data_IF_965094834219
#
_entry.id   IF_965094834219
#
_cell.length_a   1.000
_cell.length_b   1.000
_cell.length_c   1.000
_cell.angle_alpha   90.00
_cell.angle_beta   90.00
_cell.angle_gamma   90.00
#
_symmetry.space_group_name_H-M   'P 1'
#
loop_
_entity.id
_entity.type
_entity.pdbx_description
1 polymer ?
#
# COMPACT_ATOMS: atom_id res chain seq x y z
N UNK A 1 73.65 21.84 64.55
CA UNK A 1 73.15 21.06 65.75
C UNK A 1 72.02 21.11 65.61
N UNK A 2 71.64 19.31 65.50
CA UNK A 2 70.98 18.43 65.77
C UNK A 2 69.54 18.66 66.00
N UNK A 3 68.91 17.67 65.71
CA UNK A 3 68.94 16.42 65.62
C UNK A 3 67.31 15.89 65.53
N UNK A 4 67.62 14.88 64.30
CA UNK A 4 66.75 13.79 64.79
C UNK A 4 64.70 13.42 64.78
N UNK A 5 64.85 13.07 63.60
CA UNK A 5 64.10 11.41 63.55
C UNK A 5 62.64 11.21 63.91
N UNK A 6 61.72 10.94 63.38
CA UNK A 6 61.07 9.64 62.97
C UNK A 6 60.04 9.52 61.89
N UNK A 7 60.36 8.96 61.56
CA UNK A 7 59.39 7.57 60.60
C UNK A 7 58.16 7.42 61.00
N UNK A 8 57.37 7.54 60.35
CA UNK A 8 56.05 6.73 60.48
C UNK A 8 55.27 6.67 58.99
N UNK A 9 54.82 5.50 58.73
CA UNK A 9 54.32 5.42 57.20
C UNK A 9 52.92 5.24 56.51
N UNK A 10 52.92 5.97 55.30
CA UNK A 10 51.91 6.56 55.14
C UNK A 10 50.90 5.15 54.57
N UNK A 11 49.48 5.44 55.14
CA UNK A 11 47.91 4.82 54.42
C UNK A 11 47.88 4.61 53.59
N UNK A 12 47.77 3.84 52.58
CA UNK A 12 47.35 3.41 51.46
C UNK A 12 45.76 4.21 51.43
N UNK A 13 45.02 5.13 50.85
CA UNK A 13 44.48 5.85 50.39
C UNK A 13 43.66 5.15 49.20
N UNK A 14 42.86 3.85 49.25
CA UNK A 14 42.44 3.18 48.23
C UNK A 14 41.82 3.82 47.88
N UNK A 15 41.71 4.79 46.43
CA UNK A 15 40.36 5.24 45.34
C UNK A 15 39.43 4.21 45.17
N UNK A 16 38.45 3.90 45.51
CA UNK A 16 37.29 3.23 44.90
C UNK A 16 37.10 3.67 43.97
N UNK A 17 37.44 3.56 42.58
CA UNK A 17 36.70 3.41 41.22
C UNK A 17 34.61 3.38 41.57
N UNK A 18 34.36 4.10 41.12
CA UNK A 18 32.90 3.65 41.10
C UNK A 18 32.81 2.55 40.41
N UNK A 19 32.43 1.69 40.61
CA UNK A 19 32.08 0.78 39.64
C UNK A 19 31.20 1.08 38.54
N UNK A 20 31.53 0.66 37.02
CA UNK A 20 30.82 0.56 36.15
C UNK A 20 29.80 -0.33 36.17
N UNK A 21 28.25 0.27 36.86
CA UNK A 21 27.13 -0.68 36.51
C UNK A 21 26.77 -0.96 35.70
N UNK A 22 26.80 -1.66 34.82
CA UNK A 22 26.37 -2.18 34.10
C UNK A 22 25.21 -2.87 34.26
N UNK A 23 24.36 -1.79 33.89
CA UNK A 23 22.84 -1.41 33.44
C UNK A 23 22.46 -2.96 32.02
N UNK A 24 22.81 -4.07 32.78
CA UNK A 24 22.05 -5.02 31.83
C UNK A 24 20.22 -4.82 32.09
N UNK A 25 20.23 -3.66 31.70
CA UNK A 25 18.68 -3.33 32.11
C UNK A 25 18.02 -4.53 31.17
N UNK A 26 17.12 -5.23 31.56
CA UNK A 26 16.09 -5.98 31.55
C UNK A 26 15.61 -5.12 29.74
N UNK A 27 15.77 -5.39 28.82
CA UNK A 27 15.43 -4.89 27.81
C UNK A 27 13.90 -5.18 27.94
N UNK A 28 13.87 -3.94 28.59
CA UNK A 28 12.05 -3.34 28.77
C UNK A 28 11.11 -3.40 27.57
N UNK A 29 10.15 -3.87 27.30
CA UNK A 29 9.52 -4.53 26.49
C UNK A 29 8.11 -3.22 26.50
N UNK A 30 8.73 -2.14 25.86
CA UNK A 30 7.86 -0.73 25.53
C UNK A 30 7.04 -1.39 24.52
N UNK A 31 5.82 -0.86 24.48
CA UNK A 31 4.91 -1.13 23.37
C UNK A 31 5.26 -0.15 21.75
N UNK A 32 5.00 -0.97 20.88
CA UNK A 32 5.50 -0.92 19.56
C UNK A 32 4.38 -0.44 18.83
N UNK A 33 4.34 0.48 18.05
CA UNK A 33 3.56 0.75 16.76
C UNK A 33 3.74 0.19 15.82
N UNK A 34 3.58 -0.62 14.97
CA UNK A 34 3.73 -1.13 13.46
C UNK A 34 2.93 -0.37 13.09
N UNK A 35 3.86 0.24 11.81
CA UNK A 35 2.84 1.16 10.34
C UNK A 35 3.49 0.65 9.04
N UNK A 36 2.48 -0.10 8.76
CA UNK A 36 2.23 -0.23 6.93
C UNK A 36 1.59 0.75 6.50
N UNK A 37 2.64 1.65 5.87
CA UNK A 37 2.24 2.86 4.87
C UNK A 37 2.58 2.58 3.45
N UNK A 38 1.19 1.60 3.11
CA UNK A 38 0.76 1.50 1.56
C UNK A 38 0.95 2.44 0.78
N UNK A 39 0.66 2.07 -0.57
CA UNK A 39 0.62 2.88 -1.62
C UNK A 39 -0.96 3.35 -1.95
N UNK A 40 -1.74 2.45 -1.80
CA UNK A 40 -3.22 2.52 -1.94
C UNK A 40 -3.77 2.94 -0.35
N UNK A 41 -3.42 1.80 0.53
CA UNK A 41 -4.42 1.56 2.01
C UNK A 41 -2.73 1.95 2.89
N UNK A 42 -3.25 2.26 4.38
CA UNK A 42 -2.45 1.91 5.05
C UNK A 42 -2.92 1.43 6.28
N UNK A 43 -2.02 0.71 7.26
CA UNK A 43 -2.66 0.09 8.37
C UNK A 43 -1.69 0.41 9.70
N UNK A 44 -1.95 0.08 10.70
CA UNK A 44 -1.35 0.11 11.84
C UNK A 44 -1.91 -0.57 12.87
N UNK A 45 -0.74 -1.39 13.47
CA UNK A 45 -1.25 -2.29 15.03
C UNK A 45 -0.39 -1.90 16.11
N UNK A 46 -0.60 -2.30 17.14
CA UNK A 46 -0.30 -1.76 18.68
C UNK A 46 0.51 -3.39 19.20
N UNK A 47 1.72 -3.52 19.54
CA UNK A 47 2.33 -4.81 20.62
C UNK A 47 2.23 -3.98 21.44
N UNK A 48 1.33 -4.50 22.63
CA UNK A 48 1.42 -4.28 23.87
C UNK A 48 2.30 -5.55 25.04
N UNK A 49 2.69 -6.58 24.31
CA UNK A 49 3.47 -7.43 25.27
C UNK A 49 3.95 -8.51 24.16
N UNK A 50 4.96 -9.25 24.40
CA UNK A 50 5.58 -10.47 23.33
C UNK A 50 4.40 -11.45 23.25
N UNK A 51 3.87 -11.39 21.48
CA UNK A 51 3.58 -12.17 21.53
C UNK A 51 1.83 -11.59 21.24
N UNK A 52 1.75 -10.56 22.13
CA UNK A 52 0.32 -9.68 21.53
C UNK A 52 0.03 -8.42 20.94
N UNK A 53 -0.58 -8.48 20.11
CA UNK A 53 -0.45 -7.23 19.00
C UNK A 53 -2.63 -7.26 18.90
N UNK A 54 -2.71 -6.07 18.77
CA UNK A 54 -3.86 -4.86 18.81
C UNK A 54 -3.82 -4.06 17.40
N UNK A 55 -4.58 -5.21 16.43
CA UNK A 55 -4.78 -4.28 14.99
C UNK A 55 -5.51 -2.61 15.32
N UNK A 56 -5.30 -1.75 14.58
CA UNK A 56 -5.57 -0.63 14.93
C UNK A 56 -7.21 0.08 14.04
N UNK A 57 -8.10 0.11 14.32
CA UNK A 57 -9.02 0.53 12.95
C UNK A 57 -8.70 2.23 12.96
N UNK A 58 -8.59 2.47 11.68
CA UNK A 58 -7.61 4.13 11.54
C UNK A 58 -8.93 5.04 11.23
N UNK A 59 -10.02 3.89 11.17
CA UNK A 59 -11.33 4.75 10.49
C UNK A 59 -12.86 4.00 10.82
N UNK A 60 -13.12 4.81 11.37
CA UNK A 60 -14.36 3.56 11.92
C UNK A 60 -14.24 2.33 12.69
N UNK A 61 -14.71 1.04 11.97
CA UNK A 61 -14.60 -0.17 12.48
C UNK A 61 -13.22 -0.69 11.45
N UNK A 62 -13.08 0.24 10.49
CA UNK A 62 -11.89 -0.40 9.17
C UNK A 62 -10.42 -0.67 10.08
N UNK A 63 -10.17 -1.26 9.21
CA UNK A 63 -8.61 -2.05 9.75
C UNK A 63 -7.74 -1.32 9.00
N UNK A 64 -7.62 -0.80 7.99
CA UNK A 64 -7.30 -0.04 6.28
C UNK A 64 -7.61 1.38 6.52
N UNK A 65 -6.94 2.44 6.18
CA UNK A 65 -7.33 3.93 5.83
C UNK A 65 -6.39 3.85 4.51
N UNK A 66 -7.66 4.33 3.29
CA UNK A 66 -6.92 5.03 2.06
C UNK A 66 -5.76 5.84 2.42
N UNK A 67 -4.03 5.55 1.91
CA UNK A 67 -3.31 6.84 1.76
C UNK A 67 -3.89 7.78 0.71
N UNK A 68 -4.69 8.53 1.13
CA UNK A 68 -5.47 9.88 0.32
C UNK A 68 -5.35 10.44 1.32
N UNK A 69 -5.50 11.91 0.97
CA UNK A 69 -5.32 13.61 1.45
C UNK A 69 -6.33 14.07 0.74
N UNK A 70 -7.15 14.83 1.27
CA UNK A 70 -7.88 15.70 0.40
C UNK A 70 -7.62 17.17 1.35
N UNK A 71 -7.70 18.48 0.19
CA UNK A 71 -7.03 19.68 1.31
C UNK A 71 -8.10 20.56 0.22
N UNK A 72 -9.03 20.34 1.21
CA UNK A 72 -10.51 21.27 0.83
C UNK A 72 -10.25 22.97 0.69
N UNK A 73 -10.81 23.13 -0.03
CA UNK A 73 -9.67 24.86 -0.31
C UNK A 73 -11.24 26.02 -0.02
N UNK A 74 -12.59 25.54 0.39
CA UNK A 74 -13.60 26.42 0.98
C UNK A 74 -13.79 26.55 2.56
N UNK A 75 -13.31 25.18 3.03
CA UNK A 75 -13.38 24.94 4.67
C UNK A 75 -11.68 25.68 5.29
N UNK A 76 -10.49 25.18 3.87
CA UNK A 76 -9.52 25.55 4.47
C UNK A 76 -9.31 24.30 5.62
N UNK A 77 -9.80 23.14 5.45
CA UNK A 77 -9.77 22.00 5.47
C UNK A 77 -9.08 20.67 5.46
N UNK A 78 -7.96 19.94 6.01
CA UNK A 78 -7.19 18.57 5.29
C UNK A 78 -8.05 17.37 6.15
N UNK A 79 -8.75 16.77 4.97
CA UNK A 79 -9.26 15.55 5.40
C UNK A 79 -8.58 14.31 4.47
N UNK A 80 -8.73 13.28 5.21
CA UNK A 80 -8.24 11.66 5.37
C UNK A 80 -8.38 10.14 5.39
N UNK A 81 -8.01 9.58 3.94
CA UNK A 81 -8.59 8.19 4.21
C UNK A 81 -10.34 8.65 3.18
N UNK A 82 -10.90 7.47 3.60
CA UNK A 82 -12.67 7.55 3.11
C UNK A 82 -13.31 8.98 2.69
N UNK A 83 -12.90 9.93 4.14
CA UNK A 83 -13.34 10.89 3.86
C UNK A 83 -12.46 11.83 3.16
N UNK A 84 -11.43 11.88 2.94
CA UNK A 84 -11.08 12.39 1.74
C UNK A 84 -11.25 12.04 0.52
N UNK A 85 -11.33 10.51 0.29
CA UNK A 85 -12.00 10.65 -1.31
C UNK A 85 -13.84 10.76 -0.78
N UNK A 86 -14.29 10.57 -0.11
CA UNK A 86 -15.98 11.19 -0.26
C UNK A 86 -16.18 12.41 -0.63
N UNK A 87 -15.64 13.80 0.23
CA UNK A 87 -15.55 15.15 -0.38
C UNK A 87 -14.50 14.82 -1.68
N UNK A 88 -14.05 14.42 -2.03
CA UNK A 88 -13.38 14.47 -3.51
C UNK A 88 -14.57 14.18 -4.84
N UNK A 89 -15.19 12.91 -4.41
CA UNK A 89 -16.16 12.32 -5.07
C UNK A 89 -17.59 13.34 -5.04
N UNK A 90 -17.57 14.43 -3.57
CA UNK A 90 -19.18 14.73 -3.86
C UNK A 90 -18.42 16.30 -4.69
N UNK A 91 -17.15 16.44 -4.70
CA UNK A 91 -17.41 17.45 -6.11
C UNK A 91 -16.80 18.83 -4.95
N UNK A 92 -16.03 18.68 -3.87
CA UNK A 92 -16.08 19.78 -3.01
C UNK A 92 -14.60 20.28 -3.92
N UNK A 93 -14.55 21.95 -4.04
CA UNK A 93 -13.55 22.69 -4.57
C UNK A 93 -12.32 21.92 -3.66
N UNK A 94 -10.88 21.43 -4.03
CA UNK A 94 -9.72 21.08 -3.48
C UNK A 94 -8.77 20.18 -4.29
N UNK A 95 -8.41 19.72 -3.38
CA UNK A 95 -6.89 18.55 -4.32
C UNK A 95 -6.56 17.56 -3.43
N UNK A 96 -7.08 16.05 -4.40
CA UNK A 96 -6.92 14.86 -3.71
C UNK A 96 -5.44 14.01 -4.27
N UNK A 97 -4.84 14.26 -3.26
CA UNK A 97 -3.39 13.77 -3.11
C UNK A 97 -3.69 12.08 -2.34
N UNK A 98 -3.00 10.78 -3.50
CA UNK A 98 -2.87 9.79 -3.33
C UNK A 98 -1.19 9.22 -4.02
N UNK A 99 -1.43 7.80 -3.56
CA UNK A 99 -0.33 6.69 -4.14
C UNK A 99 1.21 7.22 -3.48
N UNK A 100 0.94 8.64 -2.21
CA UNK A 100 2.06 8.93 -1.95
C UNK A 100 3.41 8.40 -1.68
N UNK A 101 3.22 6.84 -1.19
CA UNK A 101 4.48 5.92 -1.29
C UNK A 101 5.17 5.78 -2.44
N UNK A 102 4.67 6.05 -3.69
CA UNK A 102 4.97 5.92 -5.24
C UNK A 102 6.48 6.70 -5.36
N UNK A 103 6.21 8.20 -4.60
CA UNK A 103 7.47 9.59 -4.65
C UNK A 103 8.21 9.09 -3.78
N UNK A 104 8.41 8.05 -3.02
CA UNK A 104 9.67 7.94 -2.86
C UNK A 104 11.08 7.60 -3.24
N UNK A 105 11.96 7.80 -3.02
CA UNK A 105 12.96 7.81 -3.92
C UNK A 105 12.81 8.71 -5.75
N UNK A 106 11.94 9.60 -5.94
CA UNK A 106 12.03 10.20 -6.93
C UNK A 106 12.26 11.75 -6.62
N UNK A 107 12.70 12.66 -7.32
CA UNK A 107 12.83 14.09 -7.26
C UNK A 107 11.76 14.76 -7.00
N UNK A 108 10.55 14.45 -7.01
CA UNK A 108 9.83 15.35 -6.88
C UNK A 108 9.16 15.42 -5.72
N UNK A 109 9.35 14.35 -5.02
CA UNK A 109 9.46 14.61 -3.34
C UNK A 109 9.67 15.53 -2.66
N UNK A 110 10.80 16.65 -2.91
CA UNK A 110 11.38 17.79 -2.78
C UNK A 110 10.81 18.52 -3.69
N UNK A 111 10.11 18.43 -4.29
CA UNK A 111 9.17 19.51 -5.23
C UNK A 111 8.31 19.98 -4.44
N UNK A 112 7.68 20.90 -4.72
CA UNK A 112 6.37 21.74 -3.59
C UNK A 112 5.06 21.93 -4.56
N UNK A 113 3.95 21.95 -3.80
CA UNK A 113 2.90 21.59 -4.35
C UNK A 113 1.92 23.20 -3.80
N UNK A 114 1.55 24.15 -4.44
CA UNK A 114 0.59 24.64 -3.35
C UNK A 114 -0.77 24.21 -2.33
N UNK A 115 -0.64 24.33 -1.34
CA UNK A 115 -1.85 23.65 -0.41
C UNK A 115 -2.64 25.15 0.47
N UNK A 116 -3.41 25.81 -0.08
CA UNK A 116 -4.46 26.85 1.29
C UNK A 116 -3.45 28.23 0.69
N UNK A 117 -2.60 28.35 -0.23
CA UNK A 117 -1.98 29.10 -0.57
C UNK A 117 -0.56 29.43 -0.16
N UNK A 118 -0.21 27.92 0.58
CA UNK A 118 1.38 27.72 1.03
C UNK A 118 2.15 26.77 0.25
N UNK A 119 3.63 26.94 -0.55
CA UNK A 119 4.10 26.12 -0.94
C UNK A 119 5.12 24.84 0.17
N UNK A 120 3.94 23.78 -0.32
CA UNK A 120 4.41 22.54 0.92
C UNK A 120 5.24 21.47 0.20
N UNK A 121 6.00 20.67 0.60
CA UNK A 121 6.39 19.56 -0.43
C UNK A 121 6.03 18.25 -0.15
N UNK A 122 5.86 17.46 -1.08
CA UNK A 122 5.28 16.20 -1.17
C UNK A 122 5.88 15.43 0.11
N UNK A 123 7.30 15.21 0.68
CA UNK A 123 7.60 15.04 2.23
C UNK A 123 6.37 15.38 3.46
N UNK A 124 6.05 16.81 3.35
CA UNK A 124 5.77 17.36 4.41
C UNK A 124 4.09 16.77 4.33
N UNK A 125 3.98 16.53 3.26
CA UNK A 125 2.47 15.64 2.97
C UNK A 125 2.60 14.19 3.00
N UNK A 126 3.48 13.80 3.11
CA UNK A 126 3.66 12.09 3.54
C UNK A 126 3.84 12.09 5.10
N UNK A 127 4.48 13.27 5.56
CA UNK A 127 4.61 13.48 7.51
C UNK A 127 3.45 13.73 7.97
N UNK A 128 2.56 15.27 7.09
CA UNK A 128 1.14 15.39 7.72
C UNK A 128 0.12 13.84 7.60
N UNK A 129 -0.01 12.86 6.86
CA UNK A 129 -0.23 11.88 6.81
C UNK A 129 0.16 10.94 7.87
N UNK A 130 1.23 10.16 8.20
CA UNK A 130 1.79 9.70 8.91
C UNK A 130 1.69 10.13 10.22
N UNK A 131 1.70 11.91 10.56
CA UNK A 131 1.00 12.72 11.66
C UNK A 131 -0.53 12.00 12.12
N UNK A 132 -1.30 12.25 11.26
CA UNK A 132 -2.84 11.97 11.59
C UNK A 132 -2.93 10.19 11.35
N UNK A 133 -2.07 9.11 10.97
CA UNK A 133 -1.82 7.92 11.33
C UNK A 133 -1.40 7.88 13.07
N UNK A 134 -0.81 8.61 13.48
CA UNK A 134 -0.02 8.84 14.85
C UNK A 134 -1.04 8.63 15.79
N UNK A 135 -1.98 10.27 15.62
CA UNK A 135 -2.45 10.95 15.74
C UNK A 135 -4.02 9.33 16.83
N UNK A 136 -4.81 9.76 15.27
CA UNK A 136 -5.71 8.31 15.81
C UNK A 136 -5.16 6.59 16.45
N UNK A 137 -3.56 6.28 15.98
CA UNK A 137 -3.24 5.23 16.51
C UNK A 137 -3.65 5.42 18.38
N UNK A 138 -2.38 6.51 18.37
CA UNK A 138 -2.66 7.14 20.16
C UNK A 138 -3.95 7.36 20.73
N UNK A 139 -4.68 7.76 19.86
CA UNK A 139 -6.22 8.19 20.60
C UNK A 139 -7.07 6.53 20.91
N UNK A 140 -6.43 5.83 20.03
CA UNK A 140 -7.57 4.19 20.30
C UNK A 140 -6.12 3.98 21.35
N UNK A 141 -4.94 3.45 21.42
CA UNK A 141 -4.62 2.60 22.74
C UNK A 141 -4.33 3.94 23.75
N UNK A 142 -4.63 5.07 24.01
CA UNK A 142 -5.08 5.74 25.38
C UNK A 142 -3.28 6.07 25.58
N UNK A 143 -2.24 6.07 25.03
CA UNK A 143 -1.10 7.10 25.38
C UNK A 143 0.10 7.08 24.31
N UNK A 144 0.77 7.63 24.13
CA UNK A 144 1.52 7.74 23.26
C UNK A 144 2.63 6.73 23.09
N UNK A 145 3.14 6.56 21.70
CA UNK A 145 3.76 5.79 21.11
C UNK A 145 5.61 6.08 21.25
N UNK A 146 6.33 5.44 21.70
CA UNK A 146 7.58 5.67 22.48
C UNK A 146 8.87 4.83 20.86
N UNK A 147 8.26 3.44 20.63
CA UNK A 147 8.38 2.74 19.48
C UNK A 147 8.20 2.68 18.59
N UNK A 148 8.23 2.95 17.18
CA UNK A 148 7.74 2.73 16.04
C UNK A 148 8.46 1.74 14.77
N UNK A 149 7.61 0.37 14.25
CA UNK A 149 8.51 -0.09 13.39
C UNK A 149 7.63 0.76 12.15
N UNK A 150 8.11 0.86 10.74
CA UNK A 150 7.61 1.44 9.37
C UNK A 150 7.91 0.01 8.31
N UNK A 151 6.63 -0.03 8.05
CA UNK A 151 7.09 -1.48 6.85
C UNK A 151 8.59 -0.98 5.50
N UNK A 152 8.71 -1.59 5.19
CA UNK A 152 9.46 -1.01 3.98
C UNK A 152 9.57 -2.54 2.98
N UNK A 153 9.40 -2.26 1.50
CA UNK A 153 9.49 -2.93 0.48
C UNK A 153 10.61 -3.56 0.54
N UNK A 154 10.90 -4.84 -0.41
CA UNK A 154 12.50 -5.22 -0.41
C UNK A 154 13.33 -3.53 -1.55
N UNK A 155 12.27 -3.43 -2.41
CA UNK A 155 12.91 -2.44 -3.18
C UNK A 155 11.93 -1.23 -3.47
N UNK A 156 12.27 -0.03 -2.55
CA UNK A 156 11.34 1.39 -2.75
C UNK A 156 12.04 1.11 -4.40
N UNK A 157 13.20 1.68 -5.00
CA UNK A 157 13.26 1.31 -6.28
C UNK A 157 14.41 0.36 -6.80
N UNK A 158 13.59 -0.06 -8.26
CA UNK A 158 14.43 -1.54 -8.82
C UNK A 158 15.75 -0.78 -9.21
N UNK A 159 16.55 -1.63 -9.28
CA UNK A 159 17.83 -1.89 -10.05
C UNK A 159 18.92 -0.13 -9.42
N UNK A 160 18.18 0.38 -8.41
CA UNK A 160 18.93 1.77 -7.77
C UNK A 160 18.98 2.07 -6.38
N UNK A 161 20.05 0.57 -5.80
CA UNK A 161 20.65 0.48 -4.18
C UNK A 161 20.85 1.89 -3.90
N UNK A 162 21.34 3.35 -4.56
CA UNK A 162 21.08 4.60 -3.76
C UNK A 162 19.83 5.51 -3.81
N UNK A 163 19.52 5.06 -4.73
CA UNK A 163 17.70 5.49 -4.78
C UNK A 163 16.58 5.06 -3.55
N UNK A 164 17.14 3.66 -3.71
CA UNK A 164 16.39 3.08 -2.61
C UNK A 164 17.01 3.38 -1.34
N UNK A 165 17.91 3.38 -0.61
CA UNK A 165 18.73 3.68 0.43
C UNK A 165 17.75 5.26 0.80
N UNK A 166 17.96 6.93 -0.35
CA UNK A 166 17.49 7.61 -0.36
C UNK A 166 15.72 7.69 0.05
N UNK A 167 15.27 6.65 -0.53
CA UNK A 167 13.45 6.70 -0.51
C UNK A 167 13.39 6.10 1.11
N UNK A 168 14.11 5.01 1.86
CA UNK A 168 14.02 4.80 3.09
C UNK A 168 14.76 6.35 3.72
N UNK A 169 15.79 6.85 3.82
CA UNK A 169 15.89 8.30 4.31
C UNK A 169 15.00 9.63 4.35
N UNK A 170 14.25 9.14 2.90
CA UNK A 170 13.38 10.66 3.15
C UNK A 170 11.65 9.79 3.80
N UNK A 171 11.81 8.68 4.01
CA UNK A 171 10.48 8.31 4.75
C UNK A 171 10.69 8.03 6.40
N UNK A 172 11.84 7.94 6.17
CA UNK A 172 12.64 7.99 7.98
C UNK A 172 12.05 9.41 8.27
N UNK A 173 12.54 10.57 7.65
CA UNK A 173 12.57 11.69 7.70
C UNK A 173 11.02 12.71 7.67
N UNK A 174 10.10 11.57 6.67
CA UNK A 174 8.94 12.82 7.37
C UNK A 174 8.47 11.76 8.57
N UNK A 175 8.38 10.41 8.87
CA UNK A 175 7.94 9.56 9.95
C UNK A 175 8.43 10.91 11.32
N UNK A 176 9.65 11.38 11.28
CA UNK A 176 10.47 12.07 12.25
C UNK A 176 9.81 13.41 12.18
N UNK A 177 9.19 13.99 11.20
CA UNK A 177 8.75 15.53 11.40
C UNK A 177 7.59 15.71 11.08
N UNK A 178 6.66 13.98 11.48
CA UNK A 178 5.36 13.97 12.07
C UNK A 178 5.47 13.59 13.60
N UNK A 179 6.58 13.50 14.10
CA UNK A 179 6.55 13.24 15.39
C UNK A 179 6.89 11.74 16.08
N UNK A 180 6.75 10.96 14.86
CA UNK A 180 7.33 9.00 15.45
C UNK A 180 8.81 9.50 15.73
N UNK A 181 8.89 8.71 17.10
CA UNK A 181 10.02 8.79 17.72
C UNK A 181 10.71 6.90 17.69
N UNK A 182 11.88 7.10 17.80
CA UNK A 182 12.55 5.72 17.64
C UNK A 182 12.62 4.89 16.55
N UNK A 183 12.17 5.49 15.67
CA UNK A 183 11.82 4.76 14.45
C UNK A 183 12.69 3.67 14.02
N UNK A 184 12.30 2.44 13.66
CA UNK A 184 13.10 1.40 12.55
C UNK A 184 12.42 0.93 11.54
N UNK A 185 13.10 -0.16 10.65
CA UNK A 185 12.37 -0.50 9.71
C UNK A 185 12.37 -1.69 9.74
N UNK A 186 11.25 -2.36 8.90
CA UNK A 186 11.13 -4.20 8.70
C UNK A 186 10.73 -4.25 7.87
N UNK A 187 11.39 -5.11 6.75
CA UNK A 187 10.89 -5.98 5.40
C UNK A 187 9.05 -6.23 5.41
N UNK A 188 8.65 -5.38 4.63
CA UNK A 188 6.78 -5.98 4.71
C UNK A 188 7.04 -7.35 4.50
N UNK A 189 7.15 -8.50 3.01
CA UNK A 189 7.38 -9.34 3.34
C UNK A 189 7.76 -10.67 4.48
N UNK A 190 8.58 -9.80 5.07
CA UNK A 190 8.96 -10.69 6.42
C UNK A 190 7.83 -10.35 7.96
N UNK A 191 7.23 -9.00 7.56
CA UNK A 191 6.27 -8.38 8.45
C UNK A 191 5.05 -9.10 8.31
N UNK A 192 4.27 -9.46 7.19
CA UNK A 192 3.52 -10.34 6.58
C UNK A 192 3.31 -11.62 6.94
N UNK A 193 4.64 -12.14 7.03
CA UNK A 193 4.58 -13.74 7.23
C UNK A 193 5.21 -14.12 8.47
N UNK A 194 5.00 -12.86 9.24
CA UNK A 194 5.43 -13.17 10.91
C UNK A 194 4.22 -14.06 11.50
N UNK A 195 2.94 -13.82 11.54
CA UNK A 195 2.30 -14.44 12.14
C UNK A 195 2.21 -16.16 11.69
N UNK A 196 2.25 -16.26 10.51
CA UNK A 196 2.63 -17.51 9.67
C UNK A 196 3.84 -18.42 10.66
N UNK A 197 4.82 -17.39 10.13
CA UNK A 197 6.73 -18.41 11.08
C UNK A 197 6.52 -18.19 12.80
N UNK A 198 5.59 -17.79 13.19
CA UNK A 198 5.14 -18.36 14.72
C UNK A 198 4.54 -19.78 14.59
N UNK A 199 4.13 -20.16 14.08
CA UNK A 199 3.13 -21.68 13.78
C UNK A 199 4.21 -22.49 13.41
N UNK A 200 5.43 -22.28 12.59
CA UNK A 200 5.78 -23.48 11.86
C UNK A 200 6.58 -23.75 13.17
N UNK A 201 7.05 -25.37 13.26
CA UNK A 201 7.77 -25.77 13.70
C UNK A 201 9.73 -26.08 12.95
N UNK A 202 9.33 -26.04 11.90
CA UNK A 202 10.37 -25.79 10.85
C UNK A 202 11.05 -24.93 10.09
N UNK A 203 12.11 -24.97 9.63
CA UNK A 203 12.42 -24.15 8.52
C UNK A 203 11.47 -24.48 7.29
N UNK A 204 10.88 -23.64 6.90
CA UNK A 204 10.12 -23.21 5.68
C UNK A 204 10.82 -22.28 4.82
N UNK A 205 10.36 -22.61 3.10
CA UNK A 205 10.86 -21.73 2.14
C UNK A 205 9.41 -21.71 1.76
N UNK A 206 9.30 -19.90 1.62
CA UNK A 206 7.93 -19.35 1.65
C UNK A 206 7.83 -18.29 0.24
N UNK A 207 6.72 -18.10 -0.63
CA UNK A 207 6.95 -17.25 -1.32
C UNK A 207 5.66 -16.41 -0.95
N UNK A 208 6.04 -14.96 -0.46
CA UNK A 208 5.47 -13.85 0.21
C UNK A 208 5.10 -13.52 -1.32
N UNK A 209 3.41 -13.13 -1.57
CA UNK A 209 2.61 -12.34 -2.61
C UNK A 209 1.99 -11.27 -1.87
N UNK A 210 2.17 -10.17 -2.02
CA UNK A 210 1.47 -9.16 -1.93
C UNK A 210 1.24 -7.89 -2.89
N UNK A 211 -0.02 -8.43 -3.26
CA UNK A 211 -0.84 -7.78 -4.28
C UNK A 211 -1.99 -6.41 -4.18
N UNK A 212 -1.25 -5.68 -4.21
CA UNK A 212 -1.89 -3.93 -3.78
C UNK A 212 -2.75 -3.38 -4.48
N UNK A 213 -2.52 -2.51 -5.04
CA UNK A 213 -3.63 -1.43 -5.86
C UNK A 213 -3.00 -1.25 -7.36
N UNK A 214 -1.64 -0.98 -7.13
CA UNK A 214 -0.70 -0.58 -8.15
C UNK A 214 0.49 -1.54 -8.70
N UNK A 215 0.57 -2.53 -7.77
CA UNK A 215 2.17 -3.06 -7.93
C UNK A 215 1.19 -4.38 -7.21
N UNK A 216 2.29 -5.67 -7.62
CA UNK A 216 2.53 -7.03 -7.42
C UNK A 216 3.65 -7.46 -7.09
N UNK A 217 3.77 -7.82 -5.58
CA UNK A 217 5.33 -7.40 -5.09
C UNK A 217 5.36 -9.00 -4.77
N UNK A 218 6.72 -9.78 -5.07
CA UNK A 218 6.79 -11.19 -4.51
C UNK A 218 8.33 -11.17 -3.95
N UNK A 219 8.15 -12.14 -2.98
CA UNK A 219 9.52 -12.23 -2.05
C UNK A 219 9.71 -13.96 -1.85
N UNK A 220 10.54 -14.63 -2.36
CA UNK A 220 11.16 -16.13 -1.53
C UNK A 220 11.62 -15.67 -0.03
N UNK A 221 11.27 -15.97 1.06
CA UNK A 221 12.02 -15.49 2.28
C UNK A 221 11.98 -17.11 2.84
N UNK A 222 12.67 -17.19 3.74
CA UNK A 222 12.92 -18.65 4.26
C UNK A 222 12.90 -18.02 6.06
N UNK A 223 12.08 -18.93 6.38
CA UNK A 223 11.08 -18.39 7.66
C UNK A 223 11.44 -19.81 8.68
N UNK A 224 11.41 -19.22 10.22
CA UNK A 224 11.52 -20.59 11.07
C UNK A 224 12.05 -20.27 12.69
N UNK A 225 11.62 -21.02 13.37
CA UNK A 225 11.10 -20.55 15.16
C UNK A 225 12.54 -19.80 15.39
N UNK A 226 13.99 -20.74 14.68
CA UNK A 226 15.33 -20.19 14.99
C UNK A 226 15.28 -18.48 14.58
N UNK A 227 15.09 -18.18 13.04
CA UNK A 227 14.92 -17.17 12.60
C UNK A 227 14.37 -16.27 13.19
N UNK A 228 13.09 -16.40 13.95
CA UNK A 228 11.84 -15.78 14.76
C UNK A 228 12.77 -15.35 16.05
N UNK A 229 12.92 -16.27 17.03
CA UNK A 229 13.81 -15.75 17.67
C UNK A 229 15.09 -14.67 17.39
N UNK A 230 16.15 -15.01 16.57
CA UNK A 230 17.18 -13.95 16.04
C UNK A 230 16.45 -12.64 15.86
N UNK A 231 15.48 -12.73 15.53
CA UNK A 231 14.77 -11.26 14.57
C UNK A 231 14.12 -10.08 15.84
N UNK A 232 13.57 -11.20 16.68
CA UNK A 232 13.71 -10.61 18.17
C UNK A 232 14.81 -10.51 19.01
N UNK A 233 16.21 -10.94 18.83
CA UNK A 233 17.19 -10.35 19.54
C UNK A 233 18.12 -9.29 18.40
N UNK A 234 17.01 -8.67 17.76
CA UNK A 234 17.48 -7.66 17.22
C UNK A 234 18.54 -8.16 15.63
N UNK A 235 18.48 -9.21 15.19
CA UNK A 235 19.05 -9.42 14.25
C UNK A 235 18.81 -8.82 12.75
N UNK A 236 19.24 -8.69 11.82
CA UNK A 236 18.99 -8.22 10.21
C UNK A 236 18.44 -9.60 9.51
N UNK A 237 17.35 -9.21 9.32
CA UNK A 237 16.65 -10.62 8.32
C UNK A 237 17.24 -9.90 7.13
N UNK A 238 18.12 -9.33 6.45
CA UNK A 238 17.87 -9.24 5.12
C UNK A 238 18.13 -10.49 4.38
N UNK A 239 19.32 -10.74 5.09
CA UNK A 239 19.20 -12.53 5.00
C UNK A 239 18.69 -13.71 4.80
N UNK A 240 17.45 -13.42 5.12
CA UNK A 240 16.71 -14.58 4.64
C UNK A 240 15.51 -14.04 3.51
N UNK A 241 15.56 -13.04 3.01
CA UNK A 241 14.89 -12.78 1.64
C UNK A 241 15.91 -13.28 0.60
N UNK A 242 15.67 -14.25 0.15
CA UNK A 242 16.39 -15.12 -1.16
C UNK A 242 16.16 -14.56 -2.78
N UNK A 243 15.22 -13.82 -2.56
CA UNK A 243 14.78 -13.20 -3.45
C UNK A 243 13.63 -12.42 -3.60
N UNK A 244 13.23 -10.87 -4.42
CA UNK A 244 12.25 -10.28 -4.40
C UNK A 244 11.91 -9.93 -6.21
N UNK A 245 11.02 -9.94 -6.90
CA UNK A 245 10.52 -9.22 -7.72
C UNK A 245 9.12 -8.85 -7.76
N UNK A 246 8.93 -7.74 -8.73
CA UNK A 246 7.60 -6.69 -8.59
C UNK A 246 7.10 -6.82 -10.06
N UNK A 247 5.74 -6.48 -10.13
CA UNK A 247 5.56 -5.75 -11.33
C UNK A 247 4.14 -4.63 -11.21
N UNK A 248 4.49 -3.85 -12.04
CA UNK A 248 3.20 -2.81 -11.95
C UNK A 248 2.21 -3.18 -12.65
N UNK A 249 1.39 -3.99 -12.30
CA UNK A 249 -0.18 -4.55 -12.31
C UNK A 249 -0.35 -5.08 -11.60
N UNK A 250 -1.70 -4.74 -11.02
CA UNK A 250 -2.59 -5.28 -9.84
C UNK A 250 -3.78 -4.65 -9.87
N UNK A 251 -4.57 -4.49 -8.79
CA UNK A 251 -6.05 -4.13 -8.52
C UNK A 251 -6.60 -3.16 -9.69
N UNK A 252 -5.48 -1.91 -9.70
CA UNK A 252 -6.30 -0.77 -10.61
C UNK A 252 -6.06 -1.04 -12.04
N UNK A 253 -5.11 -1.90 -12.21
CA UNK A 253 -5.44 -2.65 -13.92
C UNK A 253 -6.29 -3.56 -13.70
N UNK A 254 -6.74 -4.00 -13.16
CA UNK A 254 -7.69 -4.61 -13.24
C UNK A 254 -9.66 -3.96 -13.58
N UNK A 255 -9.33 -3.12 -12.52
CA UNK A 255 -10.25 -1.91 -12.65
C UNK A 255 -10.56 -1.42 -14.24
N UNK A 256 -8.83 -0.77 -14.87
CA UNK A 256 -9.23 0.04 -15.69
C UNK A 256 -9.24 -0.97 -16.97
N UNK A 257 -8.78 -2.59 -17.11
CA UNK A 257 -9.34 -2.94 -18.21
C UNK A 257 -10.74 -3.45 -18.06
N UNK A 258 -11.49 -3.86 -17.38
CA UNK A 258 -13.04 -3.98 -16.86
C UNK A 258 -13.62 -2.35 -17.19
N UNK A 259 -13.59 -1.61 -16.27
CA UNK A 259 -13.55 -0.48 -17.08
C UNK A 259 -13.97 -0.19 -17.97
N UNK A 260 -12.98 -0.21 -19.21
CA UNK A 260 -12.73 -0.07 -20.84
C UNK A 260 -13.88 -1.56 -21.33
N UNK A 261 -14.07 -2.61 -20.78
CA UNK A 261 -14.73 -3.64 -21.71
C UNK A 261 -16.24 -3.16 -21.26
N UNK A 262 -16.65 -3.26 -19.82
CA UNK A 262 -18.24 -2.96 -19.48
C UNK A 262 -18.71 -1.96 -19.42
N UNK A 263 -17.63 -0.50 -19.12
CA UNK A 263 -19.03 0.62 -18.97
C UNK A 263 -18.38 1.67 -20.06
N UNK A 264 -16.75 1.88 -20.57
CA UNK A 264 -16.49 2.72 -21.79
C UNK A 264 -17.02 2.46 -22.79
N UNK A 265 -17.64 1.08 -23.27
CA UNK A 265 -18.86 0.95 -24.26
C UNK A 265 -19.70 1.88 -25.01
N UNK A 266 -20.78 1.65 -23.63
CA UNK A 266 -21.78 2.89 -23.18
C UNK A 266 -21.24 4.25 -23.51
N UNK A 267 -20.33 4.74 -23.04
CA UNK A 267 -20.20 6.48 -23.82
C UNK A 267 -19.38 6.43 -24.66
N UNK A 268 -19.35 5.45 -25.85
CA UNK A 268 -19.28 5.57 -27.40
C UNK A 268 -17.30 4.71 -27.52
N UNK A 269 -16.98 4.23 -26.79
CA UNK A 269 -15.51 3.36 -26.81
C UNK A 269 -15.59 2.27 -28.15
N UNK A 270 -14.91 2.46 -28.81
CA UNK A 270 -15.10 1.62 -30.43
C UNK A 270 -16.14 1.32 -30.91
N UNK A 271 -16.92 2.74 -30.66
CA UNK A 271 -17.95 3.28 -31.64
C UNK A 271 -17.82 3.12 -32.83
N UNK A 272 -18.20 2.84 -33.91
CA UNK A 272 -17.94 3.20 -34.92
C UNK A 272 -18.90 4.24 -35.62
N UNK A 273 -18.33 5.53 -35.73
CA UNK A 273 -18.80 6.86 -36.42
C UNK A 273 -19.42 6.79 -37.85
N UNK A 274 -19.66 7.87 -38.68
CA UNK A 274 -20.31 8.23 -39.57
C UNK A 274 -19.41 7.76 -40.77
N UNK A 275 -18.04 7.60 -40.69
CA UNK A 275 -17.09 7.76 -41.59
C UNK A 275 -16.44 6.00 -41.10
N UNK A 276 -17.20 5.23 -40.32
CA UNK A 276 -16.48 4.14 -40.15
C UNK A 276 -15.30 3.96 -40.05
N UNK A 277 -15.12 5.17 -38.53
CA UNK A 277 -14.06 5.15 -37.71
C UNK A 277 -14.32 5.28 -36.33
N UNK A 278 -13.38 4.69 -35.46
CA UNK A 278 -13.55 4.23 -33.89
C UNK A 278 -13.49 6.41 -33.70
N UNK A 279 -14.40 6.17 -32.85
CA UNK A 279 -14.37 7.46 -31.75
C UNK A 279 -12.91 7.36 -30.70
N UNK A 280 -12.37 8.60 -31.25
CA UNK A 280 -10.73 9.08 -30.49
C UNK A 280 -10.74 8.27 -29.08
N UNK A 281 -9.89 6.91 -28.69
CA UNK A 281 -9.96 6.40 -27.88
C UNK A 281 -9.60 7.03 -26.32
N UNK A 282 -8.54 8.86 -26.22
CA UNK A 282 -7.87 8.79 -25.66
C UNK A 282 -9.00 9.35 -24.41
N UNK A 283 -10.00 10.05 -24.33
CA UNK A 283 -11.03 10.49 -23.12
C UNK A 283 -11.67 9.10 -21.80
N UNK A 284 -11.19 7.79 -23.17
CA UNK A 284 -11.76 6.51 -22.39
C UNK A 284 -10.99 6.15 -21.68
N UNK A 285 -9.68 6.07 -21.91
CA UNK A 285 -8.37 5.31 -21.50
C UNK A 285 -8.12 6.52 -19.90
N UNK A 286 -8.68 7.72 -20.43
CA UNK A 286 -8.19 8.43 -19.28
C UNK A 286 -9.41 8.00 -18.41
N UNK A 287 -10.97 8.39 -18.42
CA UNK A 287 -11.52 8.22 -17.57
C UNK A 287 -11.76 6.16 -16.79
N UNK A 288 -10.84 5.85 -17.47
CA UNK A 288 -10.87 4.48 -16.76
C UNK A 288 -9.99 4.21 -16.28
N UNK A 289 -8.33 5.08 -16.16
CA UNK A 289 -7.30 5.68 -15.28
C UNK A 289 -7.72 6.86 -13.83
N UNK A 290 -7.97 5.42 -12.70
CA UNK A 290 -8.12 7.08 -11.72
C UNK A 290 -7.74 8.00 -11.63
N UNK A 291 -6.03 8.23 -11.67
CA UNK A 291 -5.81 9.50 -11.22
C UNK A 291 -5.85 10.47 -12.45
N UNK A 292 -6.17 10.04 -13.81
CA UNK A 292 -6.40 10.93 -14.96
C UNK A 292 -7.41 11.23 -14.94
N UNK A 293 -8.74 10.89 -14.95
CA UNK A 293 -10.33 11.48 -14.53
C UNK A 293 -10.20 12.96 -14.68
N UNK A 294 -9.18 13.35 -13.45
CA UNK A 294 -9.65 14.77 -12.94
C UNK A 294 -8.72 16.16 -13.92
N UNK A 295 -8.41 15.56 -15.07
CA UNK A 295 -7.89 16.29 -16.02
C UNK A 295 -9.03 16.33 -17.19
N UNK A 296 -9.66 15.55 -17.17
CA UNK A 296 -10.88 15.59 -18.02
C UNK A 296 -11.78 16.54 -17.50
N UNK A 297 -12.10 17.18 -16.56
CA UNK A 297 -12.70 18.19 -15.97
C UNK A 297 -12.51 19.28 -16.64
N UNK A 298 -11.20 19.56 -16.80
CA UNK A 298 -10.94 21.28 -17.23
C UNK A 298 -11.88 21.69 -17.93
N UNK A 299 -12.12 23.14 -18.49
CA UNK A 299 -13.01 23.43 -19.89
C UNK A 299 -11.95 23.17 -21.36
N UNK A 300 -10.39 23.22 -21.11
CA UNK A 300 -9.86 22.56 -22.90
C UNK A 300 -10.54 21.09 -23.30
N UNK A 301 -10.26 20.25 -21.92
CA UNK A 301 -11.01 18.72 -22.04
C UNK A 301 -12.68 18.57 -22.33
N UNK A 302 -13.17 19.93 -21.52
CA UNK A 302 -14.54 19.93 -21.90
C UNK A 302 -14.97 19.98 -23.43
N UNK A 303 -13.97 21.23 -24.10
CA UNK A 303 -14.19 21.53 -25.58
C UNK A 303 -14.18 20.58 -26.12
N UNK A 304 -12.92 19.83 -26.15
CA UNK A 304 -12.37 18.57 -27.14
C UNK A 304 -13.05 17.73 -27.20
N UNK A 305 -14.07 17.92 -25.78
CA UNK A 305 -15.01 15.99 -25.68
C UNK A 305 -16.41 16.58 -26.35
N UNK A 306 -16.64 17.81 -26.64
CA UNK A 306 -17.59 18.12 -27.14
C UNK A 306 -17.61 18.21 -28.57
N UNK A 307 -16.54 18.16 -28.90
CA UNK A 307 -15.99 18.29 -30.57
C UNK A 307 -16.31 17.03 -31.20
N UNK A 308 -15.99 16.07 -30.33
CA UNK A 308 -15.65 14.36 -30.97
C UNK A 308 -17.52 14.21 -31.04
N UNK A 309 -18.55 15.01 -30.63
CA UNK A 309 -19.99 14.69 -31.39
C UNK A 309 -19.75 14.39 -32.80
N UNK A 310 -18.81 14.71 -33.54
CA UNK A 310 -19.07 14.59 -35.28
C UNK A 310 -18.42 12.85 -35.39
N UNK A 311 -17.89 12.45 -34.67
CA UNK A 311 -17.54 11.24 -34.48
C UNK A 311 -18.32 10.24 -34.23
N UNK A 312 -19.63 10.60 -33.54
CA UNK A 312 -20.32 9.70 -33.14
C UNK A 312 -21.78 9.79 -34.10
N UNK A 313 -22.00 8.33 -34.70
CA UNK A 313 -22.67 7.73 -35.64
C UNK A 313 -24.46 7.66 -34.49
N UNK A 314 -23.98 6.98 -33.07
CA UNK A 314 -24.98 7.44 -31.92
C UNK A 314 -25.19 8.25 -30.87
N UNK A 315 -25.91 9.46 -31.17
CA UNK A 315 -25.74 10.65 -30.24
C UNK A 315 -25.89 10.58 -28.71
N UNK A 316 -26.55 9.62 -28.46
CA UNK A 316 -26.80 9.11 -27.23
C UNK A 316 -25.88 8.54 -26.31
N UNK A 317 -24.76 8.30 -27.11
CA UNK A 317 -23.73 7.77 -26.61
C UNK A 317 -22.58 8.99 -26.02
N UNK A 318 -22.41 9.59 -26.98
CA UNK A 318 -21.76 11.40 -26.89
C UNK A 318 -22.47 12.22 -26.20
N UNK A 319 -23.67 11.92 -25.90
CA UNK A 319 -24.74 12.58 -24.53
C UNK A 319 -24.42 12.03 -23.50
N UNK A 320 -23.73 10.71 -23.27
CA UNK A 320 -23.71 9.86 -21.91
C UNK A 320 -22.52 10.35 -21.39
N UNK A 321 -21.26 10.10 -22.22
CA UNK A 321 -19.95 10.80 -22.56
C UNK A 321 -20.12 12.31 -21.77
N UNK A 322 -20.84 12.88 -22.57
CA UNK A 322 -21.07 14.52 -21.47
C UNK A 322 -21.28 14.70 -20.33
N UNK A 323 -22.28 13.68 -20.05
CA UNK A 323 -23.10 14.13 -18.85
C UNK A 323 -22.07 13.84 -17.85
N UNK A 324 -21.18 12.17 -18.01
CA UNK A 324 -20.13 12.10 -17.25
C UNK A 324 -19.09 12.97 -16.84
N UNK A 325 -18.77 13.91 -17.64
CA UNK A 325 -17.74 14.68 -17.81
C UNK A 325 -18.50 15.66 -17.36
N UNK A 326 -19.47 16.57 -17.43
CA UNK A 326 -19.94 17.92 -17.12
C UNK A 326 -20.31 17.40 -15.62
N UNK A 327 -21.02 16.70 -15.19
CA UNK A 327 -20.99 16.28 -13.88
C UNK A 327 -20.47 16.03 -12.69
N UNK A 328 -19.06 15.89 -13.40
CA UNK A 328 -17.59 14.61 -12.80
C UNK A 328 -18.24 13.48 -12.29
N UNK A 329 -18.66 12.53 -12.81
CA UNK A 329 -18.93 11.53 -12.71
C UNK A 329 -17.82 10.11 -13.03
N UNK A 330 -16.77 10.60 -13.34
CA UNK A 330 -15.82 9.51 -13.78
C UNK A 330 -15.09 8.92 -12.64
N UNK A 331 -15.23 9.18 -11.39
CA UNK A 331 -15.00 8.68 -10.41
C UNK A 331 -15.67 8.01 -9.43
N UNK A 332 -17.08 8.15 -9.58
CA UNK A 332 -18.48 7.58 -9.52
C UNK A 332 -18.23 5.95 -10.40
N UNK A 333 -18.00 6.16 -11.39
CA UNK A 333 -17.94 5.16 -12.40
C UNK A 333 -16.86 4.23 -12.07
N UNK A 334 -15.26 4.73 -11.81
CA UNK A 334 -14.63 3.65 -11.39
C UNK A 334 -14.40 3.05 -9.83
N UNK A 335 -15.16 4.09 -8.92
CA UNK A 335 -15.47 3.33 -7.83
C UNK A 335 -16.73 1.98 -7.96
N UNK A 336 -17.44 2.01 -8.71
CA UNK A 336 -18.53 1.16 -9.15
C UNK A 336 -18.37 -0.15 -9.96
N UNK A 337 -17.11 0.28 -10.82
CA UNK A 337 -16.84 -1.09 -11.26
C UNK A 337 -15.56 -1.51 -10.49
N UNK A 338 -15.13 -1.51 -9.65
CA UNK A 338 -14.08 -1.70 -8.18
C UNK A 338 -14.85 -2.23 -7.94
N UNK A 339 -16.35 -1.72 -7.34
CA UNK A 339 -16.99 -2.78 -6.36
C UNK A 339 -17.58 -4.18 -7.14
N UNK A 340 -18.34 -3.77 -8.15
CA UNK A 340 -18.47 -5.03 -8.70
C UNK A 340 -17.81 -6.21 -9.29
N UNK A 341 -16.37 -5.50 -9.61
CA UNK A 341 -15.32 -6.63 -9.84
C UNK A 341 -15.30 -6.99 -7.92
N UNK A 342 -15.11 -6.88 -7.10
CA UNK A 342 -15.06 -7.27 -5.73
C UNK A 342 -16.26 -8.18 -5.45
N UNK A 343 -17.20 -7.87 -5.46
CA UNK A 343 -18.75 -8.17 -5.86
C UNK A 343 -18.83 -9.70 -6.06
N UNK A 344 -18.42 -9.58 -7.68
CA UNK A 344 -18.23 -10.90 -8.51
C UNK A 344 -17.50 -11.58 -8.31
N UNK A 345 -16.33 -11.65 -7.51
CA UNK A 345 -15.26 -12.10 -6.86
C UNK A 345 -15.87 -13.18 -5.70
N UNK A 346 -15.80 -11.64 -5.00
CA UNK A 346 -16.29 -12.90 -3.64
C UNK A 346 -17.64 -13.87 -3.88
N UNK A 347 -19.03 -13.35 -4.29
CA UNK A 347 -19.83 -14.36 -4.83
C UNK A 347 -19.65 -15.54 -5.86
N UNK A 348 -18.66 -15.39 -6.77
CA UNK A 348 -18.76 -16.44 -7.92
C UNK A 348 -20.06 -15.63 -8.97
N UNK A 349 -20.84 -14.91 -8.59
CA UNK A 349 -21.99 -14.44 -9.36
C UNK A 349 -21.97 -13.48 -10.49
N UNK A 350 -22.53 -12.68 -11.81
CA UNK A 350 -22.53 -12.01 -12.79
C UNK A 350 -23.14 -10.55 -11.17
N UNK A 351 -21.90 -9.67 -11.69
CA UNK A 351 -22.85 -8.34 -10.86
C UNK A 351 -23.21 -7.22 -12.06
N UNK A 352 -23.81 -6.15 -11.28
CA UNK A 352 -24.54 -5.03 -12.28
C UNK A 352 -24.04 -4.24 -11.52
N UNK A 353 -23.19 -3.04 -12.66
CA UNK A 353 -22.96 -1.82 -12.38
C UNK A 353 -24.14 -0.78 -12.80
N UNK A 354 -24.80 0.06 -11.90
CA UNK A 354 -26.24 0.72 -12.32
C UNK A 354 -25.16 2.42 -12.31
N UNK A 355 -25.84 2.79 -13.49
CA UNK A 355 -24.85 3.70 -13.76
C UNK A 355 -26.60 4.35 -14.26
N UNK A 356 -27.28 4.61 -13.64
CA UNK A 356 -28.78 5.28 -13.95
C UNK A 356 -28.61 6.72 -13.34
N UNK A 357 -27.50 7.40 -12.62
CA UNK A 357 -27.08 8.47 -12.78
C UNK A 357 -26.06 9.04 -14.28
N UNK A 358 -26.03 8.76 -14.83
CA UNK A 358 -25.40 9.23 -16.68
C UNK A 358 -26.88 9.03 -16.99
N UNK A 359 -27.76 8.11 -17.59
CA UNK A 359 -28.98 8.29 -17.85
C UNK A 359 -30.15 6.94 -17.39
N UNK A 360 -31.57 7.11 -17.02
CA UNK A 360 -32.43 6.47 -16.68
C UNK A 360 -32.26 5.36 -17.40
N UNK A 361 -32.56 4.21 -16.66
CA UNK A 361 -31.95 2.48 -16.70
C UNK A 361 -30.75 2.65 -17.62
N UNK A 362 -29.66 3.11 -17.41
CA UNK A 362 -29.23 2.43 -18.18
C UNK A 362 -27.87 1.68 -17.06
N UNK A 363 -27.46 0.68 -17.53
CA UNK A 363 -26.44 -0.59 -16.64
C UNK A 363 -25.56 -0.87 -17.66
N UNK A 364 -24.56 -1.34 -16.87
CA UNK A 364 -23.26 -2.46 -17.02
C UNK A 364 -23.42 -3.51 -16.76
N UNK A 365 -23.63 -4.55 -17.72
CA UNK A 365 -23.12 -6.58 -16.76
C UNK A 365 -21.74 -6.45 -16.84
N UNK A 366 -21.23 -6.96 -15.82
CA UNK A 366 -19.73 -7.42 -15.65
C UNK A 366 -19.82 -9.01 -15.28
N UNK A 367 -19.98 -10.09 -16.35
CA UNK A 367 -20.07 -11.44 -16.13
C UNK A 367 -18.72 -12.26 -15.62
N UNK A 368 -18.93 -13.05 -14.54
CA UNK A 368 -17.95 -13.53 -13.83
C UNK A 368 -17.10 -14.29 -14.75
N UNK A 369 -17.11 -15.41 -15.43
CA UNK A 369 -16.71 -15.69 -16.24
C UNK A 369 -16.18 -14.65 -17.82
N UNK A 370 -16.57 -14.11 -17.94
CA UNK A 370 -16.45 -13.38 -19.08
C UNK A 370 -15.18 -12.67 -18.10
N UNK A 371 -15.06 -11.78 -17.01
CA UNK A 371 -14.01 -11.01 -15.99
C UNK A 371 -12.64 -11.89 -15.96
N UNK A 372 -12.83 -13.44 -15.74
CA UNK A 372 -11.66 -14.14 -15.31
C UNK A 372 -10.92 -13.94 -16.96
N UNK A 373 -11.61 -14.14 -18.02
CA UNK A 373 -11.01 -14.09 -19.42
C UNK A 373 -10.24 -13.23 -19.60
N UNK A 374 -10.62 -11.94 -19.40
CA UNK A 374 -10.40 -10.77 -20.11
C UNK A 374 -9.55 -10.26 -19.17
N UNK A 375 -9.22 -10.39 -18.04
CA UNK A 375 -8.10 -10.17 -17.02
C UNK A 375 -6.92 -11.24 -17.51
N UNK A 376 -7.04 -12.20 -18.07
CA UNK A 376 -6.29 -13.15 -17.91
C UNK A 376 -4.44 -12.49 -18.43
N UNK A 377 -4.92 -12.19 -18.94
CA UNK A 377 -3.58 -11.52 -20.07
C UNK A 377 -2.50 -10.99 -18.41
N UNK A 378 -3.41 -10.26 -17.95
CA UNK A 378 -2.80 -8.79 -16.73
C UNK A 378 -2.36 -10.48 -15.91
N UNK A 379 -3.20 -11.42 -15.32
CA UNK A 379 -3.00 -12.84 -14.36
C UNK A 379 -1.82 -12.60 -14.58
N UNK A 380 -2.07 -13.57 -16.08
CA UNK A 380 -0.50 -14.14 -16.57
C UNK A 380 1.15 -13.31 -15.94
N UNK A 381 0.95 -11.91 -16.07
CA UNK A 381 1.73 -11.20 -15.93
C UNK A 381 2.33 -11.18 -14.87
N UNK A 382 1.10 -10.79 -13.63
CA UNK A 382 1.35 -10.67 -12.00
C UNK A 382 2.08 -12.44 -11.74
N UNK A 383 1.08 -13.76 -12.19
CA UNK A 383 2.23 -15.33 -11.81
C UNK A 383 3.12 -15.27 -12.48
N UNK A 384 3.41 -14.75 -13.87
CA UNK A 384 5.00 -14.17 -14.69
C UNK A 384 5.92 -14.29 -13.47
N UNK A 385 5.83 -13.31 -12.88
CA UNK A 385 6.52 -12.32 -11.97
C UNK A 385 7.12 -13.54 -10.84
N UNK A 386 5.71 -13.89 -10.45
CA UNK A 386 6.01 -14.84 -9.20
C UNK A 386 6.70 -16.01 -9.46
N UNK A 387 6.76 -16.90 -10.66
CA UNK A 387 7.79 -17.93 -10.81
C UNK A 387 9.24 -17.13 -11.29
N UNK A 388 9.11 -15.80 -11.54
CA UNK A 388 10.45 -15.70 -11.90
C UNK A 388 11.21 -15.10 -11.02
N UNK A 389 10.25 -14.62 -9.69
CA UNK A 389 11.11 -14.54 -8.35
C UNK A 389 11.86 -16.33 -7.51
N UNK A 390 10.84 -17.05 -7.67
CA UNK A 390 11.14 -18.05 -7.62
C UNK A 390 12.32 -18.61 -8.38
N UNK A 391 12.83 -18.47 -9.11
CA UNK A 391 14.07 -19.09 -10.18
C UNK A 391 14.92 -17.57 -9.73
N UNK A 392 14.49 -16.55 -9.37
CA UNK A 392 15.53 -15.84 -8.75
C UNK A 392 16.23 -16.56 -7.59
N UNK A 393 15.48 -17.22 -7.16
CA UNK A 393 16.26 -17.80 -5.55
C UNK A 393 16.87 -18.90 -5.83
N UNK A 394 17.07 -19.76 -6.89
CA UNK A 394 17.29 -20.82 -7.66
C UNK A 394 16.55 -22.06 -7.10
N UNK A 395 15.24 -21.75 -6.96
CA UNK A 395 14.22 -22.73 -6.87
C UNK A 395 13.20 -23.28 -7.97
N UNK A 396 12.43 -24.08 -7.80
CA UNK A 396 11.47 -24.67 -8.28
C UNK A 396 10.27 -24.33 -7.62
N UNK A 397 9.03 -24.17 -8.08
CA UNK A 397 7.88 -23.84 -7.69
C UNK A 397 7.51 -25.16 -6.25
N UNK A 398 7.72 -26.53 -6.74
CA UNK A 398 7.63 -27.57 -5.70
C UNK A 398 8.58 -27.83 -4.91
N UNK A 399 9.90 -26.90 -4.72
CA UNK A 399 10.68 -26.60 -3.38
C UNK A 399 10.16 -25.77 -2.66
N UNK A 400 8.96 -25.14 -2.28
CA UNK A 400 8.57 -24.17 -1.92
C UNK A 400 7.34 -24.86 -1.11
N UNK A 401 7.63 -24.27 0.59
CA UNK A 401 6.52 -25.12 1.80
C UNK A 401 5.19 -24.44 1.22
N UNK A 402 5.02 -22.82 1.47
CA UNK A 402 3.77 -22.28 0.97
C UNK A 402 3.96 -21.27 0.24
N UNK A 403 2.49 -20.70 0.12
CA UNK A 403 2.70 -19.25 -0.74
C UNK A 403 1.90 -18.44 0.24
N UNK A 404 2.05 -17.69 0.75
CA UNK A 404 1.58 -16.38 1.70
C UNK A 404 0.95 -14.95 0.98
N UNK A 405 -0.33 -15.23 1.11
CA UNK A 405 -1.15 -14.27 0.46
C UNK A 405 -1.29 -13.15 1.25
N UNK A 406 -1.15 -11.74 0.99
CA UNK A 406 -1.24 -10.48 1.51
C UNK A 406 -1.38 -9.26 0.50
N UNK A 407 -2.44 -8.28 0.53
CA UNK A 407 -2.62 -7.30 -0.38
C UNK A 407 -4.39 -7.55 -0.39
N UNK A 408 -4.55 -6.57 -0.68
CA UNK A 408 -6.49 -6.42 -0.84
C UNK A 408 -6.81 -7.21 -2.36
N UNK A 409 -5.82 -7.14 -3.12
CA UNK A 409 -6.18 -7.45 -4.34
C UNK A 409 -5.74 -9.30 -4.43
N UNK A 410 -5.30 -9.43 -3.59
CA UNK A 410 -4.65 -11.22 -3.29
C UNK A 410 -6.16 -12.16 -3.31
N UNK A 411 -7.34 -11.24 -3.02
CA UNK A 411 -8.44 -11.84 -2.67
C UNK A 411 -9.28 -12.33 -3.53
N UNK A 412 -8.94 -11.72 -4.73
CA UNK A 412 -9.57 -11.60 -6.20
C UNK A 412 -9.22 -13.41 -6.51
N UNK A 413 -10.42 -13.94 -6.90
CA UNK A 413 -10.40 -15.42 -7.07
C UNK A 413 -9.74 -15.65 -8.65
N UNK A 414 -10.32 -15.16 -9.42
CA UNK A 414 -9.10 -14.94 -10.83
C UNK A 414 -7.83 -15.35 -10.51
N UNK A 415 -7.14 -14.35 -9.77
CA UNK A 415 -5.92 -14.50 -9.50
C UNK A 415 -5.69 -15.91 -8.95
N UNK A 416 -6.12 -16.43 -7.44
CA UNK A 416 -5.98 -17.53 -6.34
C UNK A 416 -5.92 -18.78 -8.25
N UNK A 417 -7.15 -18.89 -8.64
CA UNK A 417 -6.84 -19.64 -9.52
C UNK A 417 -5.96 -19.59 -10.63
N UNK A 418 -5.68 -19.05 -10.76
CA UNK A 418 -4.02 -18.58 -12.21
C UNK A 418 -2.53 -19.33 -11.46
N UNK A 419 -2.64 -18.87 -10.00
CA UNK A 419 -1.76 -18.75 -8.65
C UNK A 419 -1.79 -20.61 -8.65
N UNK A 420 -3.08 -20.95 -8.31
CA UNK A 420 -2.74 -22.60 -7.94
C UNK A 420 -2.87 -23.33 -9.11
N UNK A 421 -2.57 -23.00 -10.00
CA UNK A 421 -2.17 -23.83 -11.49
C UNK A 421 -1.08 -23.73 -11.71
N UNK A 422 -0.19 -22.07 -11.18
CA UNK A 422 1.03 -22.11 -11.64
C UNK A 422 1.73 -23.03 -10.80
N UNK A 423 1.00 -23.27 -9.23
CA UNK A 423 2.32 -23.40 -8.29
C UNK A 423 1.13 -25.06 -7.82
N UNK A 424 1.28 -26.02 -8.53
CA UNK A 424 0.69 -27.22 -7.89
C UNK A 424 1.07 -27.79 -6.88
N UNK A 425 0.37 -28.15 -6.06
CA UNK A 425 0.81 -28.72 -4.58
C UNK A 425 1.34 -28.06 -3.53
N UNK A 426 1.69 -26.75 -3.77
CA UNK A 426 2.10 -25.67 -3.05
C UNK A 426 0.92 -25.13 -2.16
N UNK A 427 1.09 -25.22 -0.53
CA UNK A 427 0.01 -24.50 -0.03
C UNK A 427 0.15 -23.84 0.10
N UNK A 428 -2.08 -22.83 -0.44
CA UNK A 428 -1.41 -21.44 0.03
C UNK A 428 -2.05 -21.34 1.32
N UNK A 429 -1.72 -19.75 1.72
CA UNK A 429 -2.06 -19.51 3.28
C UNK A 429 -2.67 -17.96 3.39
N UNK A 430 -3.18 -17.89 3.84
CA UNK A 430 -4.02 -16.73 3.77
C UNK A 430 -3.85 -15.88 4.78
N UNK A 431 -2.97 -14.90 5.06
CA UNK A 431 -2.66 -13.83 6.19
C UNK A 431 -4.05 -12.86 6.28
N UNK A 432 -3.71 -12.12 7.28
CA UNK A 432 -5.07 -11.10 7.09
C UNK A 432 -4.40 -9.94 6.08
N UNK A 433 -5.65 -9.43 5.24
CA UNK A 433 -4.91 -9.11 3.89
C UNK A 433 -5.00 -7.35 3.68
N UNK A 434 -5.48 -7.12 5.21
CA UNK A 434 -5.13 -5.66 5.29
C UNK A 434 -4.78 -5.16 6.53
N UNK A 435 -4.06 -5.75 7.48
CA UNK A 435 -3.81 -5.81 9.01
C UNK A 435 -2.40 -6.65 9.14
N UNK A 436 -1.94 -7.52 8.54
CA UNK A 436 -1.19 -8.05 9.01
C UNK A 436 0.23 -7.79 8.72
N UNK A 437 0.87 -7.06 7.62
CA UNK A 437 1.86 -6.45 8.12
C UNK A 437 2.52 -5.58 8.57
N UNK A 438 1.18 -4.76 9.35
CA UNK A 438 0.95 -3.37 10.56
C UNK A 438 1.57 -4.52 11.51
N UNK A 439 0.61 -5.45 11.91
CA UNK A 439 0.79 -6.25 13.00
C UNK A 439 1.86 -7.13 12.95
N UNK A 440 2.44 -7.60 11.77
CA UNK A 440 3.85 -8.06 12.05
C UNK A 440 5.23 -7.19 12.17
N UNK A 441 4.98 -6.18 11.90
CA UNK A 441 5.96 -5.12 12.31
C UNK A 441 5.59 -5.01 13.76
N UNK A 442 4.41 -4.77 14.28
CA UNK A 442 4.34 -4.25 15.98
C UNK A 442 4.72 -5.75 16.75
N UNK A 443 4.89 -7.02 16.22
CA UNK A 443 5.18 -7.92 16.78
C UNK A 443 6.64 -7.87 16.40
N UNK A 444 7.28 -8.21 15.61
CA UNK A 444 8.80 -7.76 15.43
C UNK A 444 9.58 -6.59 16.17
N UNK A 445 8.82 -5.51 16.43
CA UNK A 445 9.66 -4.28 17.23
C UNK A 445 9.35 -4.41 18.68
N UNK A 446 8.36 -5.53 19.17
CA UNK A 446 7.92 -5.48 20.77
C UNK A 446 9.06 -6.14 21.21
N UNK A 447 10.29 -6.63 20.63
CA UNK A 447 11.49 -7.26 21.17
C UNK A 447 12.17 -6.78 21.91
#
# INVERSE_FOLDING_TARGET
MKADAADRPAGSATHATPGAHSMHGTAGMYPTLGIDFGTSNSAAAWGTAPGVVQPLALEGSAGSLPTAIFYNSEERRTHFGRDAIAHYLAGTEGRLMRSLKSLLGSALLLEKTEVFGQAISFRDIIATFLKEIRRRSEQQAGAAHQRVVLGRPVHFVDDDPRRDALAQQMLLEAAQAAGLRNVSFMFEPIAAAFDHERRITRENLVLVADIGGGTSDFSVVRLGPIRARRALAGADRARDILAAAGVHVAGTDFDHKLSLEAVMPLLGFRHLGPRRREVPSGVFFDLATWHLIQWRYSAKALHEARELRADYADPRLHGRLMTVLQHRLGHHLANDVEQAKIDSSQTGQDAVIDLRYVEAGLRAGLDAAGMAMQLQPLLQRVVGCALDCVRQAGLAPQDLDAIYLTGGSSAFAPFRETLRSAFTGTAIVEGDLFGGVAAGLALGGAS
#
